data_IF_271320273347
#
_entry.id   IF_271320273347
#
_cell.length_a   1.000
_cell.length_b   1.000
_cell.length_c   1.000
_cell.angle_alpha   90.00
_cell.angle_beta   90.00
_cell.angle_gamma   90.00
#
_symmetry.space_group_name_H-M   'P 1'
#
loop_
_entity.id
_entity.type
_entity.pdbx_description
1 polymer ?
#
# COMPACT_ATOMS: atom_id res chain seq x y z
N UNK A 1 -38.53 26.44 -50.04
CA UNK A 1 -38.76 26.06 -48.92
C UNK A 1 -38.69 24.32 -48.42
N UNK A 2 -37.43 24.07 -47.84
CA UNK A 2 -37.02 22.44 -47.45
C UNK A 2 -36.19 23.41 -46.85
N UNK A 3 -35.63 22.52 -45.33
CA UNK A 3 -34.67 22.69 -44.25
C UNK A 3 -34.01 21.81 -44.90
N UNK A 4 -32.58 21.72 -45.40
CA UNK A 4 -31.53 20.46 -45.80
C UNK A 4 -30.55 20.97 -44.21
N UNK A 5 -30.85 19.89 -43.09
CA UNK A 5 -29.74 18.97 -42.78
C UNK A 5 -28.83 19.87 -41.97
N UNK A 6 -29.28 19.32 -40.47
CA UNK A 6 -28.05 19.45 -39.42
C UNK A 6 -27.05 18.48 -39.33
N UNK A 7 -25.97 19.22 -39.94
CA UNK A 7 -24.58 18.20 -39.80
C UNK A 7 -24.18 18.37 -38.37
N UNK A 8 -24.68 17.46 -37.70
CA UNK A 8 -24.14 17.45 -36.00
C UNK A 8 -22.87 16.90 -36.37
N UNK A 9 -22.14 18.04 -35.99
CA UNK A 9 -20.44 17.90 -36.29
C UNK A 9 -20.02 17.37 -34.69
N UNK A 10 -20.12 16.54 -34.43
CA UNK A 10 -19.17 15.76 -33.46
C UNK A 10 -18.29 16.75 -33.39
N UNK A 11 -18.37 17.62 -32.50
CA UNK A 11 -17.00 18.75 -31.88
C UNK A 11 -15.84 18.26 -31.79
N UNK A 12 -14.89 17.88 -32.04
CA UNK A 12 -13.78 17.13 -31.65
C UNK A 12 -13.30 17.85 -30.18
N UNK A 13 -13.65 17.60 -29.60
CA UNK A 13 -13.20 18.70 -28.19
C UNK A 13 -11.30 18.56 -28.96
N UNK A 14 -10.66 19.78 -29.21
CA UNK A 14 -9.63 19.69 -29.44
C UNK A 14 -8.63 19.37 -28.42
N UNK A 15 -7.59 18.04 -28.80
CA UNK A 15 -7.14 17.17 -27.48
C UNK A 15 -6.45 18.04 -26.89
N UNK A 16 -7.13 17.74 -25.84
CA UNK A 16 -6.29 18.22 -24.38
C UNK A 16 -4.87 17.85 -24.35
N UNK A 17 -3.68 19.04 -24.50
CA UNK A 17 -2.31 18.83 -24.80
C UNK A 17 -1.83 17.33 -23.57
N UNK A 18 -1.98 16.21 -23.89
CA UNK A 18 -1.86 14.80 -23.84
C UNK A 18 -0.13 15.23 -23.07
N UNK A 19 0.07 15.59 -21.69
CA UNK A 19 0.97 15.85 -20.84
C UNK A 19 1.54 13.62 -21.18
N UNK A 20 2.52 13.66 -21.52
CA UNK A 20 3.05 12.22 -21.60
C UNK A 20 4.24 12.47 -20.81
N UNK A 21 3.63 11.91 -19.29
CA UNK A 21 4.58 11.42 -18.35
C UNK A 21 5.00 10.30 -17.95
N UNK A 22 6.63 10.23 -17.80
CA UNK A 22 7.46 8.66 -17.89
C UNK A 22 7.53 8.60 -16.26
N UNK A 23 6.50 7.78 -15.83
CA UNK A 23 7.15 7.15 -14.25
C UNK A 23 7.72 6.20 -14.34
N UNK A 24 8.43 6.49 -12.72
CA UNK A 24 9.32 4.58 -12.65
C UNK A 24 8.93 5.19 -11.29
N UNK A 25 8.50 3.11 -11.04
CA UNK A 25 7.66 2.82 -10.23
C UNK A 25 8.72 1.89 -9.36
N UNK A 26 9.32 1.68 -8.47
CA UNK A 26 9.75 0.45 -7.36
C UNK A 26 9.01 -0.29 -6.73
N UNK A 27 8.90 -1.81 -7.44
CA UNK A 27 8.45 -2.32 -6.20
C UNK A 27 9.11 -3.06 -5.24
N UNK A 28 8.98 -3.47 -3.79
CA UNK A 28 10.15 -3.86 -2.54
C UNK A 28 8.81 -5.34 -2.29
N UNK A 29 8.99 -5.80 -2.77
CA UNK A 29 8.58 -7.35 -2.27
C UNK A 29 9.46 -8.42 -1.28
N UNK A 30 8.54 -8.61 0.11
CA UNK A 30 9.20 -8.95 0.93
C UNK A 30 8.10 -10.26 1.64
N UNK A 31 9.16 -10.98 2.30
CA UNK A 31 8.53 -11.89 2.92
C UNK A 31 8.93 -11.72 4.46
N UNK A 32 7.85 -10.93 4.97
CA UNK A 32 8.15 -10.48 6.22
C UNK A 32 8.47 -11.25 7.69
N UNK A 33 9.01 -11.02 8.45
CA UNK A 33 9.04 -11.92 9.51
C UNK A 33 7.73 -11.84 10.40
N UNK A 34 7.11 -12.34 10.54
CA UNK A 34 5.60 -12.64 11.51
C UNK A 34 5.99 -11.85 12.49
N UNK A 35 5.16 -10.80 12.85
CA UNK A 35 5.38 -10.50 14.34
C UNK A 35 6.44 -9.70 14.50
N UNK A 36 7.36 -9.22 13.79
CA UNK A 36 8.67 -8.65 14.02
C UNK A 36 8.65 -7.67 13.19
N UNK A 37 8.49 -6.40 13.07
CA UNK A 37 8.60 -5.82 12.15
C UNK A 37 10.01 -5.00 12.28
N UNK A 38 10.83 -4.89 13.16
CA UNK A 38 12.18 -3.96 13.33
C UNK A 38 13.04 -5.23 12.28
N UNK A 39 13.06 -6.31 12.32
CA UNK A 39 13.71 -7.71 11.32
C UNK A 39 13.41 -7.19 9.92
N UNK A 40 12.01 -6.96 9.83
CA UNK A 40 11.42 -6.76 8.18
C UNK A 40 12.14 -5.75 7.63
N UNK A 41 12.37 -4.31 8.44
CA UNK A 41 12.98 -3.43 7.83
C UNK A 41 13.97 -3.53 7.76
N UNK A 42 15.06 -3.98 8.81
CA UNK A 42 16.54 -4.63 8.12
C UNK A 42 16.49 -4.80 6.82
N UNK A 43 15.90 -6.25 6.43
CA UNK A 43 15.65 -6.67 5.45
C UNK A 43 15.02 -6.25 4.33
N UNK A 44 14.43 -4.86 4.26
CA UNK A 44 14.38 -3.89 3.10
C UNK A 44 14.74 -2.64 3.16
N UNK A 45 15.72 -2.61 3.96
CA UNK A 45 17.09 -1.50 3.81
C UNK A 45 18.17 -1.79 3.46
N UNK A 46 18.39 -3.23 3.69
CA UNK A 46 19.44 -4.08 2.75
C UNK A 46 19.26 -4.05 1.14
N UNK A 47 18.23 -4.31 0.83
CA UNK A 47 17.43 -3.94 -0.50
C UNK A 47 17.47 -3.07 -1.01
N UNK A 48 17.51 -2.08 -0.48
CA UNK A 48 17.11 -0.46 -0.84
C UNK A 48 18.77 0.17 -1.22
N UNK A 49 19.92 -0.56 -0.29
CA UNK A 49 20.97 0.08 -0.28
C UNK A 49 21.37 0.55 -1.18
N UNK A 50 21.23 0.02 -2.10
CA UNK A 50 21.69 0.00 -3.86
C UNK A 50 21.33 1.38 -4.47
N UNK A 51 19.90 1.89 -4.09
CA UNK A 51 19.06 2.77 -4.81
C UNK A 51 19.46 4.14 -3.96
N UNK A 52 19.55 5.28 -4.83
CA UNK A 52 20.23 6.47 -4.96
C UNK A 52 18.73 7.00 -5.13
N UNK A 53 19.29 8.52 -5.43
CA UNK A 53 18.46 9.79 -5.68
C UNK A 53 18.59 10.05 -7.26
N UNK A 54 19.49 9.37 -7.80
CA UNK A 54 19.85 9.40 -9.28
C UNK A 54 19.39 8.23 -9.96
N UNK A 55 18.67 7.36 -9.37
CA UNK A 55 17.95 6.29 -10.02
C UNK A 55 16.55 6.58 -10.45
N UNK A 56 16.06 7.93 -9.68
CA UNK A 56 14.90 8.57 -10.08
C UNK A 56 13.44 7.74 -10.49
N UNK A 57 13.55 7.29 -9.06
CA UNK A 57 12.10 6.71 -8.59
C UNK A 57 10.99 7.51 -8.70
N UNK A 58 10.04 7.60 -8.87
CA UNK A 58 8.91 8.21 -8.43
C UNK A 58 8.29 7.96 -7.59
N UNK A 59 7.97 6.46 -7.40
CA UNK A 59 7.10 6.06 -6.49
C UNK A 59 8.02 4.91 -6.05
N UNK A 60 8.10 4.60 -5.02
CA UNK A 60 8.07 3.11 -4.35
C UNK A 60 7.14 2.43 -3.62
N UNK A 61 6.69 1.25 -3.93
CA UNK A 61 5.65 0.76 -3.59
C UNK A 61 5.87 -0.78 -2.90
N UNK A 62 5.36 -0.63 -1.62
CA UNK A 62 5.70 -1.73 -0.80
C UNK A 62 4.00 -2.66 -0.37
N UNK A 63 4.06 -3.82 -0.19
CA UNK A 63 3.13 -4.63 -0.31
C UNK A 63 2.17 -4.65 1.25
N UNK A 64 1.03 -5.14 1.36
CA UNK A 64 0.05 -4.65 2.37
C UNK A 64 1.12 -5.32 3.39
N UNK A 65 0.67 -4.69 5.26
CA UNK A 65 1.12 -5.26 5.78
C UNK A 65 2.44 -5.32 6.03
N UNK A 66 3.40 -4.63 5.27
CA UNK A 66 5.14 -4.81 4.52
C UNK A 66 5.72 -5.20 5.46
N UNK A 67 5.85 -4.80 6.87
CA UNK A 67 7.00 -5.50 7.87
C UNK A 67 6.41 -6.46 8.71
N UNK A 68 5.43 -6.77 9.20
CA UNK A 68 4.60 -7.23 10.49
C UNK A 68 4.09 -8.91 9.85
N UNK A 69 4.03 -8.77 8.50
CA UNK A 69 3.49 -10.07 8.35
C UNK A 69 1.45 -9.84 8.01
N UNK A 70 0.76 -10.88 7.93
CA UNK A 70 -0.46 -10.69 7.32
C UNK A 70 -1.13 -12.02 8.59
N UNK A 71 -0.95 -13.14 8.95
CA UNK A 71 -1.64 -13.57 9.23
C UNK A 71 -1.98 -13.76 10.80
N UNK A 72 -2.44 -13.26 11.27
CA UNK A 72 -2.48 -12.84 12.96
C UNK A 72 -3.68 -14.00 13.38
N UNK A 73 -3.73 -14.61 14.43
CA UNK A 73 -4.67 -15.11 15.16
C UNK A 73 -5.67 -14.84 15.63
N UNK A 74 -5.94 -13.47 16.19
CA UNK A 74 -7.00 -12.30 16.71
C UNK A 74 -6.54 -10.84 16.66
N UNK A 75 -7.59 -10.21 16.83
CA UNK A 75 -7.49 -8.70 17.39
C UNK A 75 -6.17 -8.15 18.06
N UNK A 76 -6.17 -9.10 19.42
CA UNK A 76 -4.99 -8.77 20.22
C UNK A 76 -3.85 -9.13 19.49
N UNK A 77 -3.26 -10.26 18.83
CA UNK A 77 -2.38 -10.68 18.25
C UNK A 77 -1.83 -9.41 17.17
N UNK A 78 -2.56 -8.93 16.43
CA UNK A 78 -2.20 -7.83 15.48
C UNK A 78 -1.83 -6.79 16.44
N UNK A 79 -2.71 -5.98 17.23
CA UNK A 79 -2.95 -5.17 18.20
C UNK A 79 -1.04 -4.98 18.68
N UNK A 80 -0.18 -6.09 18.82
CA UNK A 80 1.31 -6.12 19.56
C UNK A 80 2.08 -5.72 18.22
N UNK A 81 1.63 -5.21 17.24
CA UNK A 81 2.10 -4.51 16.07
C UNK A 81 1.21 -3.44 15.27
N UNK A 82 -0.10 -3.29 16.09
CA UNK A 82 -0.11 -2.15 15.36
C UNK A 82 0.27 -0.44 15.67
N UNK A 83 0.71 -0.09 14.44
CA UNK A 83 0.93 1.43 14.82
C UNK A 83 0.58 2.49 14.97
N UNK A 84 0.96 3.80 15.82
CA UNK A 84 -0.32 4.89 15.19
C UNK A 84 0.82 5.67 13.89
N UNK A 85 -0.11 6.94 13.85
CA UNK A 85 0.33 7.69 12.17
C UNK A 85 2.13 7.85 12.40
N UNK A 86 2.84 8.16 13.46
CA UNK A 86 3.86 8.81 13.68
C UNK A 86 5.14 7.45 13.70
N UNK A 87 4.52 6.00 13.46
CA UNK A 87 5.22 4.52 14.13
C UNK A 87 6.30 4.56 13.25
N UNK A 88 6.84 3.48 13.26
CA UNK A 88 8.15 2.72 13.03
C UNK A 88 7.88 2.99 11.84
N UNK A 89 6.93 2.04 10.92
CA UNK A 89 6.47 2.35 9.43
C UNK A 89 6.52 3.49 8.56
N UNK A 90 6.11 4.30 9.54
CA UNK A 90 6.14 5.93 8.72
C UNK A 90 7.25 6.57 8.72
N UNK A 91 8.14 7.07 10.04
CA UNK A 91 9.60 7.19 10.22
C UNK A 91 10.19 6.49 8.66
N UNK A 92 9.97 5.29 8.63
CA UNK A 92 10.77 4.52 7.76
C UNK A 92 10.44 4.57 6.27
N UNK A 93 9.01 4.96 6.31
CA UNK A 93 8.64 5.38 4.89
C UNK A 93 9.60 7.11 4.92
N UNK A 94 9.03 7.76 5.44
CA UNK A 94 9.43 9.17 5.60
C UNK A 94 11.16 9.15 5.29
N UNK A 95 11.84 8.70 5.82
CA UNK A 95 13.72 8.33 5.61
C UNK A 95 13.74 8.27 4.34
N UNK A 96 12.92 7.31 3.62
CA UNK A 96 13.72 6.25 2.28
C UNK A 96 12.58 7.18 1.54
N UNK A 97 11.73 8.17 1.47
CA UNK A 97 11.30 9.14 0.74
C UNK A 97 12.19 10.15 0.81
N UNK A 98 12.45 10.72 1.53
CA UNK A 98 13.66 11.80 1.60
C UNK A 98 14.81 11.78 0.94
N UNK A 99 15.28 10.34 1.25
CA UNK A 99 16.49 9.99 0.87
C UNK A 99 16.58 9.53 -0.69
N UNK A 100 15.60 8.92 -1.33
CA UNK A 100 15.39 8.73 -2.80
C UNK A 100 14.50 10.16 -3.50
N UNK A 101 14.19 11.06 -2.80
CA UNK A 101 13.25 11.80 -3.23
C UNK A 101 11.81 11.28 -4.41
N UNK A 102 11.46 10.28 -3.64
CA UNK A 102 10.33 9.91 -4.22
C UNK A 102 8.82 9.43 -2.86
N UNK A 103 7.76 9.36 -3.66
CA UNK A 103 7.32 8.93 -2.62
C UNK A 103 6.75 7.58 -2.55
N UNK A 104 6.98 6.88 -0.90
CA UNK A 104 6.57 5.96 -0.35
C UNK A 104 5.29 5.15 -0.32
N UNK A 105 4.77 4.36 -0.81
CA UNK A 105 3.05 3.45 -0.57
C UNK A 105 3.85 2.46 0.06
N UNK A 106 3.25 1.84 1.49
CA UNK A 106 3.32 1.16 2.44
C UNK A 106 1.87 0.77 3.04
N UNK A 107 1.72 -0.45 3.46
CA UNK A 107 0.79 -1.11 4.19
C UNK A 107 1.37 -1.56 5.61
N UNK A 108 0.15 -0.84 6.63
CA UNK A 108 1.42 -1.21 8.20
C UNK A 108 -0.37 -1.47 8.45
N UNK A 109 -0.60 -2.82 9.80
CA UNK A 109 -1.70 -2.12 11.05
C UNK A 109 -1.44 -0.87 11.54
N UNK A 110 -2.51 -0.24 11.41
CA UNK A 110 -2.61 1.40 11.79
C UNK A 110 -3.57 0.79 13.29
N UNK A 111 -3.20 1.32 14.21
CA UNK A 111 -3.69 1.59 15.89
C UNK A 111 -4.57 2.91 15.19
N UNK A 112 -6.19 2.66 15.45
CA UNK A 112 -7.04 4.13 15.37
C UNK A 112 -7.77 4.31 16.67
N UNK A 113 -7.23 5.43 17.37
CA UNK A 113 -8.00 5.76 18.86
C UNK A 113 -9.44 5.78 18.80
N UNK A 114 -10.18 5.16 19.83
CA UNK A 114 -11.30 4.78 20.10
C UNK A 114 -12.19 3.73 19.10
N UNK A 115 -10.99 3.20 18.15
CA UNK A 115 -12.04 2.31 17.32
C UNK A 115 -12.51 0.98 18.50
N UNK A 116 -13.86 0.87 18.22
CA UNK A 116 -14.71 -0.52 18.54
C UNK A 116 -13.87 -1.70 17.85
N UNK A 117 -13.28 -2.69 18.51
CA UNK A 117 -13.03 -4.37 17.92
C UNK A 117 -14.08 -4.92 17.21
N UNK A 118 -14.11 -4.65 16.18
CA UNK A 118 -15.07 -5.71 15.29
C UNK A 118 -14.71 -6.93 16.10
N UNK A 119 -15.92 -7.88 17.14
CA UNK A 119 -15.26 -9.06 16.79
C UNK A 119 -16.22 -9.77 15.78
N UNK A 120 -15.27 -10.43 15.02
CA UNK A 120 -15.92 -11.10 13.69
C UNK A 120 -16.45 -12.70 14.42
N UNK A 121 -17.55 -12.89 14.70
CA UNK A 121 -17.83 -13.89 15.21
C UNK A 121 -17.67 -15.70 14.26
N UNK A 122 -16.41 -15.99 14.87
CA UNK A 122 -15.96 -17.45 14.05
C UNK A 122 -17.61 -18.16 13.57
N UNK A 123 -17.94 -18.13 12.19
CA UNK A 123 -18.96 -19.28 11.89
C UNK A 123 -18.75 -20.44 12.31
N UNK A 124 -19.31 -20.65 13.45
CA UNK A 124 -19.06 -22.26 14.34
C UNK A 124 -20.06 -23.58 13.06
N UNK A 125 -19.79 -24.26 12.61
CA UNK A 125 -20.18 -25.70 12.27
C UNK A 125 -19.13 -26.20 12.25
N UNK A 126 -18.28 -27.73 12.86
CA UNK A 126 -18.08 -28.50 12.66
C UNK A 126 -19.42 -29.54 12.72
N UNK A 127 -19.89 -30.00 11.85
CA UNK A 127 -20.87 -30.89 11.15
C UNK A 127 -20.01 -31.85 10.97
N UNK A 128 -19.86 -33.42 11.19
CA UNK A 128 -19.90 -34.43 11.10
C UNK A 128 -19.06 -35.19 12.83
N UNK A 129 -19.49 -35.77 13.51
CA UNK A 129 -20.04 -37.66 13.01
C UNK A 129 -21.28 -37.87 13.86
N UNK A 130 -22.51 -38.37 12.63
CA UNK A 130 -23.21 -39.77 13.26
C UNK A 130 -22.94 -40.70 12.41
N UNK A 131 -22.21 -41.69 13.22
CA UNK A 131 -22.40 -43.12 12.86
C UNK A 131 -22.36 -43.99 13.86
#
# INVERSE_FOLDING_TARGET
RLPEGGSGGCQRVAAAEMVRLKLKVACLQLNPAHGDPASSMRTADEHLARLTRDDGVHILLLPEMAFSGYCFDDVADVSRVAETDDGPTVRWCAKHAARLGCTVLCGYPRRVPGAKIRHDEKNGAADADAD
#
